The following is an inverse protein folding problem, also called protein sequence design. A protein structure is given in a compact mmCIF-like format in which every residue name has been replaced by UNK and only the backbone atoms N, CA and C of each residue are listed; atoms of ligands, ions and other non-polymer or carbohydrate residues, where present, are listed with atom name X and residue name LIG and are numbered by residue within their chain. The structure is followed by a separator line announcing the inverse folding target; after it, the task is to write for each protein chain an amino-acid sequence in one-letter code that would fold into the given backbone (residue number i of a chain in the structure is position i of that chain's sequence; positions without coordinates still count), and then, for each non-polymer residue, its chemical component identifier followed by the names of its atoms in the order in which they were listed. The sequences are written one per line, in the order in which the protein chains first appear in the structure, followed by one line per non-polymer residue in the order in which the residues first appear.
data_IF_497726737573
#
_entry.id   IF_497726737573
#
_cell.length_a   1.000
_cell.length_b   1.000
_cell.length_c   1.000
_cell.angle_alpha   90.00
_cell.angle_beta   90.00
_cell.angle_gamma   90.00
#
_symmetry.space_group_name_H-M   'P 1'
#
loop_
_entity.id
_entity.type
_entity.pdbx_description
1 polymer ?
#
# COMPACT_ATOMS: atom_id res chain seq x y z
N UNK A 1 -33.03 -6.78 -73.80
CA UNK A 1 -32.38 -6.05 -72.48
C UNK A 1 -32.55 -4.67 -72.05
N UNK A 2 -33.16 -4.16 -71.06
CA UNK A 2 -33.22 -3.03 -70.54
C UNK A 2 -33.18 -3.00 -69.52
N UNK A 3 -32.23 -2.61 -68.50
CA UNK A 3 -31.86 -2.30 -67.51
C UNK A 3 -32.13 -0.92 -67.33
N UNK A 4 -33.06 -1.13 -66.06
CA UNK A 4 -33.53 0.57 -65.66
C UNK A 4 -32.81 0.21 -63.79
N UNK A 5 -31.86 0.81 -63.67
CA UNK A 5 -31.63 1.16 -62.13
C UNK A 5 -32.44 2.26 -61.66
N UNK A 6 -33.02 2.13 -60.51
CA UNK A 6 -33.28 2.73 -59.53
C UNK A 6 -32.91 2.86 -58.16
N UNK A 7 -31.46 3.43 -58.50
CA UNK A 7 -30.60 3.49 -57.62
C UNK A 7 -30.74 4.85 -55.91
N UNK A 8 -32.32 4.65 -55.53
CA UNK A 8 -32.38 5.64 -54.57
C UNK A 8 -32.00 5.37 -53.22
N UNK A 9 -31.05 6.98 -53.49
CA UNK A 9 -30.35 6.70 -52.13
C UNK A 9 -30.76 7.04 -50.86
N UNK A 10 -30.22 6.50 -50.03
CA UNK A 10 -31.21 6.64 -48.50
C UNK A 10 -31.18 7.93 -48.21
N UNK A 11 -30.21 8.94 -48.89
CA UNK A 11 -30.03 10.41 -48.30
C UNK A 11 -31.43 11.51 -48.71
N UNK A 12 -32.37 11.17 -50.02
CA UNK A 12 -33.42 11.78 -50.20
C UNK A 12 -34.70 11.62 -49.20
N UNK A 13 -34.71 10.56 -48.10
CA UNK A 13 -35.53 11.04 -46.91
C UNK A 13 -35.22 11.39 -45.83
N UNK A 14 -34.52 12.19 -46.20
CA UNK A 14 -34.15 13.62 -45.19
C UNK A 14 -34.60 15.10 -45.34
N UNK A 15 -35.45 15.19 -46.25
CA UNK A 15 -35.87 16.43 -46.70
C UNK A 15 -37.34 17.06 -46.21
N UNK A 16 -37.85 15.90 -45.19
CA UNK A 16 -39.09 16.37 -45.26
C UNK A 16 -39.05 16.45 -43.52
N UNK A 17 -39.72 17.51 -42.88
CA UNK A 17 -39.74 17.69 -41.36
C UNK A 17 -40.63 16.47 -40.81
N UNK A 18 -40.27 15.49 -40.89
CA UNK A 18 -40.98 13.96 -40.06
C UNK A 18 -39.54 13.52 -39.28
N UNK A 19 -40.18 13.18 -38.21
CA UNK A 19 -39.44 12.52 -37.08
C UNK A 19 -38.20 11.82 -37.53
N UNK A 20 -37.28 11.88 -36.42
CA UNK A 20 -36.31 11.07 -36.94
C UNK A 20 -36.48 9.78 -36.84
N UNK A 21 -35.86 8.35 -37.79
CA UNK A 21 -36.42 7.26 -37.93
C UNK A 21 -36.26 6.46 -36.78
N UNK A 22 -35.05 6.90 -35.78
CA UNK A 22 -35.34 6.34 -34.67
C UNK A 22 -35.74 6.58 -33.11
N UNK A 23 -36.90 7.31 -33.56
CA UNK A 23 -37.72 8.30 -32.49
C UNK A 23 -37.99 7.04 -31.25
N UNK A 24 -38.66 5.75 -31.87
CA UNK A 24 -39.15 4.79 -30.63
C UNK A 24 -38.02 4.09 -29.82
N UNK A 25 -36.67 3.98 -30.83
CA UNK A 25 -35.50 3.34 -29.90
C UNK A 25 -34.81 4.12 -28.97
N UNK A 26 -35.38 5.69 -29.52
CA UNK A 26 -34.49 6.81 -28.06
C UNK A 26 -35.31 6.29 -27.00
N UNK A 27 -36.15 6.63 -27.06
CA UNK A 27 -37.31 6.54 -25.33
C UNK A 27 -36.85 4.92 -24.90
N UNK A 28 -36.32 3.90 -25.22
CA UNK A 28 -35.98 2.68 -24.73
C UNK A 28 -34.62 2.94 -23.90
N UNK A 29 -33.82 2.86 -25.24
CA UNK A 29 -32.36 3.87 -24.61
C UNK A 29 -32.27 4.86 -23.93
N UNK A 30 -33.14 5.63 -23.77
CA UNK A 30 -33.63 6.62 -22.53
C UNK A 30 -33.51 5.99 -21.30
N UNK A 31 -34.95 5.20 -21.27
CA UNK A 31 -35.35 4.40 -20.38
C UNK A 31 -34.55 3.45 -19.29
N UNK A 32 -33.57 2.82 -20.38
CA UNK A 32 -31.85 1.57 -20.25
C UNK A 32 -31.17 3.13 -19.30
N UNK A 33 -30.92 3.81 -19.89
CA UNK A 33 -29.52 5.07 -19.05
C UNK A 33 -30.65 5.58 -17.57
N UNK A 34 -31.47 5.82 -17.64
CA UNK A 34 -32.20 6.08 -16.46
C UNK A 34 -32.34 5.01 -15.83
N UNK A 35 -32.56 3.94 -15.82
CA UNK A 35 -32.37 2.34 -15.11
C UNK A 35 -31.38 2.50 -14.32
N UNK A 36 -29.98 2.45 -15.44
CA UNK A 36 -28.61 2.72 -15.35
C UNK A 36 -28.58 3.43 -13.96
N UNK A 37 -28.46 4.78 -14.15
CA UNK A 37 -28.35 5.69 -13.14
C UNK A 37 -29.08 5.58 -11.66
N UNK A 38 -30.26 4.85 -11.99
CA UNK A 38 -30.88 4.60 -10.51
C UNK A 38 -30.59 3.10 -9.47
N UNK A 39 -30.07 2.37 -10.69
CA UNK A 39 -29.23 1.13 -10.36
C UNK A 39 -28.09 1.66 -9.60
N UNK A 40 -26.69 2.47 -10.08
CA UNK A 40 -25.96 3.21 -9.69
C UNK A 40 -26.01 3.56 -8.13
N UNK A 41 -27.17 4.63 -8.33
CA UNK A 41 -27.65 5.62 -6.73
C UNK A 41 -28.07 4.24 -5.61
N UNK A 42 -28.87 3.39 -6.24
CA UNK A 42 -28.98 2.31 -5.30
C UNK A 42 -28.19 1.49 -4.51
N UNK A 43 -27.47 1.01 -5.73
CA UNK A 43 -25.85 -0.24 -4.56
C UNK A 43 -25.19 1.18 -3.86
N UNK A 44 -24.77 2.08 -4.45
CA UNK A 44 -24.29 2.91 -3.10
C UNK A 44 -24.86 3.37 -1.75
N UNK A 45 -26.65 3.67 -2.12
CA UNK A 45 -27.33 3.80 -0.76
C UNK A 45 -27.13 2.31 0.03
N UNK A 46 -27.52 1.28 -0.53
CA UNK A 46 -27.45 -0.02 0.29
C UNK A 46 -26.19 -0.81 0.21
N UNK A 47 -24.68 0.11 0.09
CA UNK A 47 -23.45 -0.53 0.34
C UNK A 47 -23.69 -0.52 1.48
N UNK A 48 -23.71 0.33 2.58
CA UNK A 48 -23.21 0.04 4.44
C UNK A 48 -24.18 -1.25 4.80
N UNK A 49 -25.31 -1.48 4.28
CA UNK A 49 -25.97 -2.45 4.57
C UNK A 49 -25.71 -3.92 4.28
N UNK A 50 -24.97 -4.00 3.15
CA UNK A 50 -24.15 -5.04 2.51
C UNK A 50 -22.86 -5.58 3.40
N UNK A 51 -22.57 -4.63 3.83
CA UNK A 51 -21.48 -5.18 4.88
C UNK A 51 -21.64 -5.68 6.43
N UNK A 52 -21.34 -6.64 6.63
CA UNK A 52 -21.09 -7.48 8.40
C UNK A 52 -20.70 -6.15 9.01
N UNK A 53 -21.85 -5.77 10.30
CA UNK A 53 -21.54 -4.62 11.34
C UNK A 53 -20.85 -5.15 12.52
N UNK A 54 -20.90 -6.48 12.34
CA UNK A 54 -20.01 -7.09 13.51
C UNK A 54 -19.08 -7.26 13.00
N UNK A 55 -17.64 -7.39 14.07
CA UNK A 55 -16.60 -7.51 13.63
C UNK A 55 -16.57 -9.02 14.23
N UNK A 56 -15.68 -10.03 12.99
CA UNK A 56 -15.44 -11.32 13.06
C UNK A 56 -15.08 -11.79 14.46
N UNK A 57 -15.55 -13.20 15.01
CA UNK A 57 -14.45 -13.19 16.05
C UNK A 57 -13.50 -13.61 16.63
N UNK A 58 -12.94 -12.50 17.00
CA UNK A 58 -11.25 -12.42 17.86
C UNK A 58 -10.70 -14.34 17.89
N UNK A 59 -10.17 -14.32 16.01
CA UNK A 59 -9.26 -15.80 16.95
C UNK A 59 -8.12 -15.46 17.74
N UNK A 60 -8.37 -16.78 18.92
CA UNK A 60 -7.18 -16.66 19.96
C UNK A 60 -6.19 -17.26 19.43
N UNK A 61 -5.06 -16.09 18.69
CA UNK A 61 -3.91 -16.84 18.14
C UNK A 61 -2.93 -17.09 19.76
N UNK A 62 -2.53 -18.33 19.54
CA UNK A 62 -1.26 -18.74 20.45
C UNK A 62 -0.06 -17.65 20.26
N UNK A 63 -0.27 -16.66 21.83
CA UNK A 63 1.16 -16.30 21.76
C UNK A 63 2.21 -17.17 21.64
N UNK A 64 2.85 -17.38 20.53
CA UNK A 64 4.01 -18.02 20.84
C UNK A 64 5.18 -17.53 21.50
N UNK A 65 5.45 -17.72 22.22
CA UNK A 65 6.32 -17.03 23.65
C UNK A 65 7.43 -17.40 22.57
N UNK A 66 8.00 -15.91 22.19
CA UNK A 66 9.27 -16.42 21.77
C UNK A 66 10.40 -16.98 22.63
N UNK A 67 10.61 -18.40 22.17
CA UNK A 67 11.87 -18.86 23.13
C UNK A 67 13.17 -18.32 22.76
N UNK A 68 13.44 -17.52 23.71
CA UNK A 68 15.15 -17.00 23.88
C UNK A 68 16.09 -18.18 24.73
N UNK A 69 16.77 -18.59 22.94
CA UNK A 69 17.61 -19.12 23.19
C UNK A 69 18.82 -18.62 23.89
N UNK A 70 18.95 -19.90 25.19
CA UNK A 70 19.91 -19.07 26.87
C UNK A 70 21.19 -19.82 26.01
N UNK A 71 21.63 -19.67 26.52
CA UNK A 71 23.73 -19.55 26.91
C UNK A 71 24.04 -21.07 26.54
N UNK A 72 23.04 -21.43 27.26
CA UNK A 72 23.44 -23.04 27.18
C UNK A 72 22.84 -23.83 25.83
N UNK A 73 21.74 -23.24 25.46
CA UNK A 73 21.75 -23.49 23.54
C UNK A 73 22.91 -23.11 22.64
N UNK A 74 24.46 -22.74 23.07
CA UNK A 74 25.11 -21.83 22.39
C UNK A 74 26.74 -22.79 22.83
N UNK A 75 26.38 -23.82 23.69
CA UNK A 75 27.62 -24.00 24.50
C UNK A 75 27.97 -25.65 23.68
N UNK A 76 27.95 -25.96 23.17
CA UNK A 76 27.79 -27.14 22.14
C UNK A 76 28.40 -26.78 21.06
N UNK A 77 27.71 -25.76 20.14
CA UNK A 77 28.82 -24.56 18.93
C UNK A 77 30.07 -24.31 19.72
N UNK A 78 30.12 -23.53 20.84
CA UNK A 78 31.20 -23.05 21.32
C UNK A 78 32.36 -23.62 21.89
N UNK A 79 31.94 -25.05 22.19
CA UNK A 79 32.82 -26.21 22.57
C UNK A 79 33.29 -27.00 21.57
N UNK A 80 32.56 -26.91 20.43
CA UNK A 80 33.64 -27.67 19.09
C UNK A 80 34.36 -26.71 18.00
N UNK A 81 34.57 -25.44 18.74
CA UNK A 81 35.88 -24.29 18.48
C UNK A 81 35.94 -24.52 16.65
N UNK A 82 34.73 -24.80 15.93
CA UNK A 82 34.90 -25.38 14.37
C UNK A 82 36.05 -24.05 13.82
N UNK A 83 35.74 -23.34 14.38
CA UNK A 83 37.03 -21.65 13.60
C UNK A 83 38.34 -21.73 14.48
N UNK A 84 38.46 -22.07 14.59
CA UNK A 84 40.21 -21.95 15.02
C UNK A 84 40.89 -23.92 15.95
N UNK A 85 41.66 -23.98 15.35
CA UNK A 85 42.83 -25.10 15.25
C UNK A 85 43.56 -24.38 16.36
N UNK A 86 44.13 -23.43 17.30
CA UNK A 86 44.73 -23.12 18.42
C UNK A 86 43.26 -23.21 19.31
N UNK A 87 42.59 -22.96 19.99
CA UNK A 87 41.47 -23.48 20.77
C UNK A 87 41.14 -21.66 21.00
N UNK A 88 41.78 -20.95 20.38
CA UNK A 88 41.64 -19.47 21.12
C UNK A 88 40.37 -18.76 20.68
N UNK A 89 39.51 -18.02 21.27
CA UNK A 89 38.66 -17.01 20.23
C UNK A 89 39.42 -15.95 20.16
N UNK A 90 39.31 -15.39 19.19
CA UNK A 90 40.00 -13.97 18.96
C UNK A 90 39.27 -12.88 19.70
N UNK A 91 40.28 -11.99 20.48
CA UNK A 91 39.29 -10.49 20.99
C UNK A 91 38.37 -9.90 19.69
N UNK A 92 37.22 -9.82 20.55
CA UNK A 92 36.41 -8.87 19.70
C UNK A 92 36.51 -7.68 19.02
N UNK A 93 35.83 -7.24 17.71
CA UNK A 93 36.40 -6.69 17.02
C UNK A 93 36.03 -5.14 17.76
N UNK A 94 35.23 -4.90 18.83
CA UNK A 94 34.55 -3.93 19.76
C UNK A 94 35.97 -3.17 20.34
N UNK A 95 36.85 -3.94 20.80
CA UNK A 95 37.89 -2.98 22.14
C UNK A 95 39.14 -2.35 21.53
N UNK A 96 39.28 -2.34 20.31
CA UNK A 96 40.02 -1.73 19.84
C UNK A 96 39.81 -0.66 18.48
N UNK A 97 39.35 0.45 18.47
CA UNK A 97 39.99 1.39 17.67
C UNK A 97 38.81 1.74 16.33
N UNK A 98 37.31 1.83 17.00
CA UNK A 98 36.65 2.34 15.83
C UNK A 98 35.43 3.67 16.51
N UNK A 99 36.11 4.26 15.84
CA UNK A 99 34.80 5.69 16.26
C UNK A 99 33.36 5.53 16.41
N UNK A 100 32.71 5.15 17.41
CA UNK A 100 31.62 5.32 17.51
C UNK A 100 30.48 5.97 17.13
N UNK A 101 29.79 5.35 15.46
CA UNK A 101 28.93 5.88 14.86
C UNK A 101 27.62 5.26 15.84
N UNK A 102 27.15 6.05 16.05
CA UNK A 102 25.87 6.00 17.51
C UNK A 102 24.79 5.18 16.48
N UNK A 103 24.68 4.01 16.51
CA UNK A 103 23.55 3.28 16.50
C UNK A 103 23.20 1.81 17.08
N UNK A 104 23.09 2.21 18.34
CA UNK A 104 21.57 0.67 18.64
C UNK A 104 21.69 1.58 20.01
N UNK A 105 20.93 2.37 20.10
CA UNK A 105 20.65 3.47 21.47
C UNK A 105 18.89 3.08 21.25
N UNK A 106 18.00 3.10 22.29
CA UNK A 106 16.69 3.49 22.46
C UNK A 106 16.51 4.71 21.48
N UNK A 107 15.59 4.47 20.76
CA UNK A 107 15.04 5.53 19.92
C UNK A 107 14.60 6.65 20.37
N UNK A 108 15.61 7.72 20.38
CA UNK A 108 15.08 9.35 20.77
C UNK A 108 14.40 10.15 20.18
N UNK A 109 13.12 11.39 20.53
CA UNK A 109 12.17 12.13 19.48
C UNK A 109 13.81 12.96 19.19
N UNK A 110 12.95 13.22 17.70
CA UNK A 110 14.44 13.89 17.05
C UNK A 110 13.22 15.16 17.20
N UNK A 111 14.68 16.45 17.02
CA UNK A 111 14.63 17.70 17.57
C UNK A 111 14.23 18.45 15.83
N UNK A 112 13.96 17.27 14.65
CA UNK A 112 13.13 17.81 13.77
C UNK A 112 12.31 18.39 13.40
N UNK A 113 12.01 19.54 12.23
CA UNK A 113 10.35 19.80 12.68
C UNK A 113 9.39 19.33 11.75
N UNK A 114 9.35 17.97 12.37
CA UNK A 114 8.79 16.56 11.25
C UNK A 114 7.88 16.30 12.50
N UNK A 115 6.38 16.18 11.73
CA UNK A 115 5.64 15.32 12.19
C UNK A 115 5.20 13.95 11.91
N UNK A 116 5.05 12.45 12.37
CA UNK A 116 5.09 11.53 12.29
C UNK A 116 3.42 11.12 12.61
N UNK A 117 2.64 11.38 10.99
CA UNK A 117 1.09 11.33 10.95
C UNK A 117 0.90 9.54 11.13
N UNK A 118 1.71 8.79 10.57
CA UNK A 118 0.90 7.33 10.85
C UNK A 118 2.42 6.53 10.08
N UNK A 119 2.23 5.30 10.30
CA UNK A 119 3.45 3.88 9.94
C UNK A 119 2.28 2.31 9.27
N UNK A 120 3.08 2.66 8.37
CA UNK A 120 2.66 0.81 7.81
C UNK A 120 3.84 0.19 8.07
N UNK A 121 3.57 -1.14 8.83
CA UNK A 121 4.77 -2.06 9.04
C UNK A 121 4.08 -3.38 8.55
N UNK A 122 5.29 -3.74 7.51
CA UNK A 122 5.21 -4.75 6.89
C UNK A 122 6.55 -6.13 7.55
N UNK A 123 6.18 -7.31 7.28
CA UNK A 123 6.98 -8.20 7.09
C UNK A 123 8.10 -7.81 7.09
N UNK A 124 8.33 -7.34 5.54
CA UNK A 124 9.45 -6.94 5.01
C UNK A 124 9.73 -5.59 4.94
N UNK A 125 10.79 -5.01 6.20
CA UNK A 125 11.18 -3.91 6.19
C UNK A 125 10.98 -2.92 4.81
N UNK A 126 11.85 -3.37 3.90
CA UNK A 126 11.84 -2.43 2.32
C UNK A 126 10.11 -2.48 2.00
N UNK A 127 9.45 -3.33 2.57
CA UNK A 127 8.16 -2.22 2.27
C UNK A 127 7.01 -2.06 3.00
N UNK A 128 8.09 -1.11 3.97
CA UNK A 128 7.22 -0.52 5.40
C UNK A 128 7.10 1.13 4.92
N UNK A 129 6.13 1.84 4.84
CA UNK A 129 5.58 3.20 4.36
C UNK A 129 5.48 3.68 6.29
N UNK A 130 5.98 5.22 5.73
CA UNK A 130 5.88 6.52 6.79
C UNK A 130 4.92 7.80 6.21
N UNK A 131 3.72 8.02 7.01
CA UNK A 131 3.92 9.42 6.09
C UNK A 131 4.25 10.61 7.35
N UNK A 132 4.60 11.15 7.08
CA UNK A 132 5.66 12.28 7.23
C UNK A 132 4.91 13.61 7.22
N UNK A 133 4.56 14.62 7.89
CA UNK A 133 4.44 15.96 7.30
C UNK A 133 5.62 16.61 8.11
N UNK A 134 6.16 17.63 6.74
CA UNK A 134 7.30 18.68 7.06
C UNK A 134 6.22 19.98 7.80
N UNK A 135 6.83 20.38 8.98
CA UNK A 135 5.99 21.88 9.50
C UNK A 135 6.35 22.71 9.04
N UNK A 136 7.41 22.93 8.16
CA UNK A 136 7.64 24.34 7.74
C UNK A 136 6.93 24.32 6.26
N UNK A 137 6.82 23.34 5.36
CA UNK A 137 5.53 23.75 4.43
C UNK A 137 4.54 22.96 4.20
N UNK A 138 4.08 21.88 5.57
CA UNK A 138 2.62 22.21 5.70
C UNK A 138 2.33 20.86 4.57
N UNK A 139 3.57 20.32 3.70
CA UNK A 139 3.29 19.07 3.00
C UNK A 139 3.29 17.71 3.94
N UNK A 140 2.23 16.60 3.23
CA UNK A 140 2.65 15.35 3.72
C UNK A 140 3.33 14.55 3.02
N UNK A 141 4.30 13.95 2.88
CA UNK A 141 5.03 13.05 2.08
C UNK A 141 4.63 11.77 2.49
N UNK A 142 4.78 10.69 2.07
CA UNK A 142 4.94 8.95 2.16
C UNK A 142 5.90 8.79 1.73
N UNK A 143 6.79 8.15 2.80
CA UNK A 143 8.34 7.81 1.96
C UNK A 143 8.53 6.11 2.42
N UNK A 144 9.43 5.83 1.84
CA UNK A 144 9.71 3.86 1.95
C UNK A 144 11.20 3.99 2.97
N UNK A 145 11.37 2.97 3.40
CA UNK A 145 12.64 2.68 4.09
C UNK A 145 13.49 3.11 2.93
N UNK A 146 15.10 3.58 3.50
CA UNK A 146 16.30 3.73 2.27
C UNK A 146 15.99 5.42 1.90
N UNK A 147 14.64 5.83 1.30
CA UNK A 147 14.15 7.17 1.19
C UNK A 147 14.68 8.53 1.76
N UNK A 148 15.17 9.40 1.11
CA UNK A 148 15.61 10.79 1.92
C UNK A 148 14.59 11.78 2.04
N UNK A 149 14.49 12.26 3.03
CA UNK A 149 13.30 13.62 3.66
C UNK A 149 14.28 14.65 2.91
N UNK A 150 14.16 14.96 1.69
CA UNK A 150 14.51 16.38 1.45
C UNK A 150 15.66 17.09 1.34
N UNK A 151 16.86 15.88 1.78
CA UNK A 151 18.29 16.61 2.06
C UNK A 151 18.24 16.74 3.62
N UNK A 152 17.13 16.03 4.81
CA UNK A 152 17.29 16.79 5.84
C UNK A 152 17.83 15.18 6.60
N UNK A 153 17.01 14.41 6.21
CA UNK A 153 17.22 12.88 7.08
C UNK A 153 17.26 11.83 5.66
N UNK A 154 17.91 10.46 6.68
CA UNK A 154 17.21 9.81 5.32
C UNK A 154 16.24 8.32 6.78
N UNK A 155 15.59 7.72 6.33
CA UNK A 155 14.72 6.59 6.57
C UNK A 155 15.27 5.74 6.56
N UNK A 156 16.23 5.26 8.21
CA UNK A 156 16.97 3.77 8.24
C UNK A 156 16.56 2.62 8.32
N UNK A 157 15.22 2.97 9.33
CA UNK A 157 14.05 1.61 9.58
C UNK A 157 12.59 2.07 10.04
N UNK A 158 11.61 1.59 9.79
CA UNK A 158 10.11 1.76 10.21
C UNK A 158 9.88 0.95 10.91
N UNK A 159 9.27 1.29 12.47
CA UNK A 159 9.06 0.02 13.64
C UNK A 159 7.58 0.40 14.00
N UNK A 160 7.16 -0.41 15.18
CA UNK A 160 5.73 0.05 15.43
C UNK A 160 6.10 0.22 17.11
N UNK A 161 5.92 1.34 17.21
CA UNK A 161 6.20 1.79 18.80
C UNK A 161 5.12 0.70 20.06
#
# INVERSE_FOLDING_TARGET
MRWIGGGGTFLDNMKGGGRPPLEGVYIYLLAAFVGYIIADLSIIAYRPSMLPTEAPPAQIRPTSRARMATKMDYESIADRNILNSDGKIPPSLASEGKEESPTDGPATLSQLPLKLEGTIVHLNAKKSVASINIRNRNETQVLSVEEEIEGIARITKIERR
#
